data_IF_877575322485
#
_entry.id   IF_877575322485
#
_cell.length_a   1.000
_cell.length_b   1.000
_cell.length_c   1.000
_cell.angle_alpha   90.00
_cell.angle_beta   90.00
_cell.angle_gamma   90.00
#
_symmetry.space_group_name_H-M   'P 1'
#
loop_
_entity.id
_entity.type
_entity.pdbx_description
1 polymer ?
#
# COMPACT_ATOMS: atom_id res chain seq x y z
N UNK A 1 38.34 -6.47 2.12
CA UNK A 1 37.94 -5.41 3.47
C UNK A 1 37.13 -4.27 3.68
N UNK A 2 37.47 -3.82 2.01
CA UNK A 2 37.06 -2.29 1.75
C UNK A 2 35.01 -2.13 2.01
N UNK A 3 34.57 -3.36 1.51
CA UNK A 3 32.95 -3.19 1.03
C UNK A 3 32.17 -4.03 2.78
N UNK A 4 33.29 -4.66 3.92
CA UNK A 4 32.30 -4.48 5.01
C UNK A 4 32.82 -3.10 5.71
N UNK A 5 33.72 -2.17 5.20
CA UNK A 5 33.80 -0.82 6.05
C UNK A 5 32.67 0.00 5.50
N UNK A 6 32.46 0.04 4.04
CA UNK A 6 31.21 0.82 3.25
C UNK A 6 29.74 0.27 3.80
N UNK A 7 29.59 -0.89 4.17
CA UNK A 7 28.58 -1.05 4.88
C UNK A 7 28.31 -0.78 5.66
N UNK A 8 29.26 -0.55 7.29
CA UNK A 8 29.38 -0.35 8.44
C UNK A 8 29.12 1.00 8.27
N UNK A 9 29.69 1.61 7.55
CA UNK A 9 29.57 3.68 7.35
C UNK A 9 28.11 3.62 7.26
N UNK A 10 27.26 2.62 5.68
CA UNK A 10 26.17 2.56 5.46
C UNK A 10 25.44 2.66 6.22
N UNK A 11 25.43 2.12 7.21
CA UNK A 11 24.71 1.51 8.26
C UNK A 11 24.34 2.18 9.54
N UNK A 12 25.72 2.93 9.64
CA UNK A 12 26.00 4.18 11.05
C UNK A 12 25.33 5.10 10.12
N UNK A 13 25.42 5.52 8.83
CA UNK A 13 24.41 6.60 8.02
C UNK A 13 23.12 6.65 8.69
N UNK A 14 22.93 5.42 8.44
CA UNK A 14 21.15 4.92 8.05
C UNK A 14 20.38 4.98 9.50
N UNK A 15 21.42 4.65 10.70
CA UNK A 15 21.03 4.90 12.02
C UNK A 15 21.20 6.93 12.62
N UNK A 16 22.35 7.29 11.81
CA UNK A 16 22.16 8.73 12.00
C UNK A 16 20.96 9.48 11.59
N UNK A 17 20.46 9.02 10.00
CA UNK A 17 19.00 9.24 9.46
C UNK A 17 18.34 9.34 10.03
N UNK A 18 18.33 8.46 11.11
CA UNK A 18 17.11 7.35 12.29
C UNK A 18 16.73 8.77 13.31
N UNK A 19 17.94 8.83 13.79
CA UNK A 19 18.20 9.95 15.36
C UNK A 19 18.59 10.95 14.69
N UNK A 20 17.80 11.87 13.24
CA UNK A 20 17.96 13.43 13.24
C UNK A 20 16.90 13.96 12.85
N UNK A 21 15.52 13.63 13.31
CA UNK A 21 14.71 14.34 13.49
C UNK A 21 14.28 14.34 14.79
N UNK A 22 14.90 14.56 15.98
CA UNK A 22 14.26 15.29 16.95
C UNK A 22 13.23 16.68 16.79
N UNK A 23 11.78 15.93 16.28
CA UNK A 23 10.84 16.59 16.58
C UNK A 23 10.07 16.17 17.54
N UNK A 24 10.18 16.82 18.57
CA UNK A 24 9.49 16.36 19.68
C UNK A 24 8.31 16.04 20.07
N UNK A 25 7.54 16.21 19.10
CA UNK A 25 5.52 16.71 19.11
C UNK A 25 5.13 15.08 18.50
N UNK A 26 5.57 14.01 17.76
CA UNK A 26 4.77 12.62 17.13
C UNK A 26 5.49 11.48 17.90
N UNK A 27 4.90 11.03 18.72
CA UNK A 27 5.77 9.65 19.35
C UNK A 27 5.27 8.46 18.45
N UNK A 28 5.32 8.81 17.01
CA UNK A 28 4.71 7.72 16.24
C UNK A 28 2.91 7.13 16.49
N UNK A 29 2.54 7.82 17.58
CA UNK A 29 1.34 7.00 17.83
C UNK A 29 0.17 7.62 16.69
N UNK A 30 -0.83 7.14 16.65
CA UNK A 30 -2.09 7.17 15.63
C UNK A 30 -2.97 7.74 16.06
N UNK A 31 -3.87 8.41 16.38
CA UNK A 31 -4.93 9.06 16.82
C UNK A 31 -6.15 8.27 16.14
N UNK A 32 -7.36 8.36 16.43
CA UNK A 32 -8.72 7.96 15.79
C UNK A 32 -9.34 9.48 15.37
N UNK A 33 -9.31 9.95 13.99
CA UNK A 33 -10.19 10.86 13.84
C UNK A 33 -11.64 10.40 13.62
N UNK A 34 -12.01 9.67 13.04
CA UNK A 34 -13.25 9.41 13.36
C UNK A 34 -14.72 8.84 14.35
N UNK A 35 -15.23 9.13 15.03
CA UNK A 35 -15.95 8.78 15.44
C UNK A 35 -17.43 8.02 15.49
N UNK A 36 -17.83 7.45 16.46
CA UNK A 36 -19.17 7.12 16.58
C UNK A 36 -19.56 6.55 15.46
N UNK A 37 -18.84 5.63 14.67
CA UNK A 37 -18.73 4.80 12.97
C UNK A 37 -20.27 3.80 13.37
N UNK A 38 -21.08 4.19 12.57
CA UNK A 38 -22.15 3.25 12.12
C UNK A 38 -21.65 1.78 11.69
N UNK A 39 -21.35 0.46 12.00
CA UNK A 39 -21.05 -0.36 12.02
C UNK A 39 -21.84 -1.44 10.67
N UNK A 40 -23.14 -0.67 10.77
CA UNK A 40 -24.17 -1.07 9.59
C UNK A 40 -23.23 -0.85 8.29
N UNK A 41 -23.21 0.09 8.33
CA UNK A 41 -22.53 1.05 7.05
C UNK A 41 -21.21 0.23 6.51
N UNK A 42 -20.33 -0.17 7.29
CA UNK A 42 -19.23 -0.54 6.95
C UNK A 42 -19.50 -1.87 6.51
N UNK A 43 -20.10 -1.59 5.24
CA UNK A 43 -20.20 -3.06 4.79
C UNK A 43 -20.12 -2.87 2.91
N UNK A 44 -20.33 -3.81 2.14
CA UNK A 44 -20.19 -3.63 0.45
C UNK A 44 -18.17 -4.13 0.27
N UNK A 45 -18.44 -3.13 -0.99
CA UNK A 45 -16.92 -4.10 -1.61
C UNK A 45 -16.02 -1.94 -1.46
N UNK A 46 -14.79 -2.34 -1.10
CA UNK A 46 -14.05 -1.47 -1.06
C UNK A 46 -12.70 -1.79 -1.88
N UNK A 47 -12.26 -0.85 -2.68
CA UNK A 47 -10.85 -0.74 -3.47
C UNK A 47 -9.77 -0.51 -2.72
N UNK A 48 -8.50 -1.58 -2.42
CA UNK A 48 -7.09 -0.88 -2.06
C UNK A 48 -6.91 0.24 -2.60
N UNK A 49 -6.66 1.84 -2.27
CA UNK A 49 -5.71 2.83 -2.84
C UNK A 49 -4.73 2.78 -2.58
N UNK A 50 -4.34 2.63 -1.45
CA UNK A 50 -2.78 2.54 -1.01
C UNK A 50 -2.13 1.87 0.25
N UNK A 51 -1.26 1.40 0.16
CA UNK A 51 -0.53 0.60 1.56
C UNK A 51 0.50 1.56 2.17
N UNK A 52 0.41 1.35 3.47
CA UNK A 52 2.36 1.41 3.86
C UNK A 52 2.82 0.41 3.59
N UNK A 53 4.35 0.40 3.63
CA UNK A 53 5.30 -0.86 3.32
C UNK A 53 5.07 -1.98 4.07
N UNK A 54 4.18 -1.82 5.74
CA UNK A 54 4.17 -2.68 6.78
C UNK A 54 2.79 -4.10 6.33
N UNK A 55 2.01 -3.38 5.59
CA UNK A 55 0.80 -4.28 5.03
C UNK A 55 1.14 -5.15 3.78
N UNK A 56 2.73 -4.66 3.20
CA UNK A 56 2.82 -5.74 2.11
C UNK A 56 3.82 -6.86 2.97
N UNK A 57 3.90 -6.95 4.27
CA UNK A 57 4.09 -8.42 4.81
C UNK A 57 3.38 -9.17 4.86
N UNK A 58 2.06 -9.15 5.06
CA UNK A 58 1.02 -9.80 4.69
C UNK A 58 -0.24 -9.23 4.67
N UNK A 59 -0.88 -9.31 3.66
CA UNK A 59 -1.09 -9.99 2.24
C UNK A 59 -1.13 -9.47 1.04
N UNK A 60 -0.55 -8.32 0.98
CA UNK A 60 -0.83 -7.31 0.07
C UNK A 60 0.83 -7.47 -0.99
N UNK A 61 1.71 -8.38 -0.62
CA UNK A 61 3.38 -8.57 -1.25
C UNK A 61 2.36 -8.96 -2.90
N UNK A 62 2.78 -7.79 -4.39
CA UNK A 62 2.53 -7.90 -5.71
C UNK A 62 1.30 -8.49 -5.87
N UNK A 63 0.51 -7.77 -5.29
CA UNK A 63 -1.59 -7.73 -5.56
C UNK A 63 -1.59 -6.73 -6.32
N UNK A 64 -2.49 -6.81 -7.59
CA UNK A 64 -3.20 -6.07 -8.00
C UNK A 64 -4.61 -6.21 -7.84
N UNK A 65 -5.52 -5.01 -8.28
CA UNK A 65 -6.77 -5.22 -8.08
C UNK A 65 -7.17 -5.86 -7.35
N UNK A 66 -6.67 -5.12 -5.52
CA UNK A 66 -6.92 -5.88 -4.55
C UNK A 66 -8.30 -4.94 -3.86
N UNK A 67 -9.04 -6.11 -4.06
CA UNK A 67 -10.47 -5.44 -3.10
C UNK A 67 -10.77 -6.24 -1.71
N UNK A 68 -11.46 -5.37 -0.97
CA UNK A 68 -12.13 -5.77 0.68
C UNK A 68 -13.53 -5.90 0.92
N UNK A 69 -14.07 -7.08 0.50
CA UNK A 69 -15.52 -6.78 1.13
C UNK A 69 -16.01 -7.16 2.51
N UNK A 70 -16.88 -6.26 3.06
CA UNK A 70 -17.27 -5.91 3.93
C UNK A 70 -18.56 -6.94 3.96
N UNK A 71 -19.00 -7.31 5.28
CA UNK A 71 -19.71 -8.55 5.80
C UNK A 71 -20.72 -7.54 6.32
N UNK A 72 -20.58 -6.16 6.83
CA UNK A 72 -21.05 -5.05 8.09
C UNK A 72 -21.40 -6.19 9.36
N UNK A 73 -22.14 -5.59 10.43
CA UNK A 73 -22.02 -6.23 11.65
C UNK A 73 -22.63 -7.36 11.76
N UNK A 74 -22.20 -8.05 12.41
CA UNK A 74 -22.58 -9.70 12.21
C UNK A 74 -22.41 -9.55 14.17
N UNK A 75 -23.03 -10.44 14.94
CA UNK A 75 -22.85 -10.60 15.97
C UNK A 75 -22.82 -11.99 16.66
N UNK A 76 -22.43 -12.25 17.83
CA UNK A 76 -22.27 -13.46 18.78
C UNK A 76 -22.54 -13.23 19.97
N UNK A 77 -24.17 -12.75 20.43
CA UNK A 77 -24.18 -12.43 21.96
C UNK A 77 -23.71 -11.15 21.76
N UNK A 78 -22.89 -10.78 22.90
CA UNK A 78 -22.54 -9.06 23.23
C UNK A 78 -21.09 -8.66 22.05
N UNK A 79 -20.84 -9.59 21.53
CA UNK A 79 -19.23 -9.70 20.54
C UNK A 79 -19.38 -9.47 18.89
N UNK A 80 -19.83 -7.69 19.20
CA UNK A 80 -19.60 -7.66 17.51
C UNK A 80 -18.35 -7.92 16.43
N UNK A 81 -18.60 -8.59 15.19
CA UNK A 81 -17.35 -8.97 14.48
C UNK A 81 -17.89 -8.50 12.98
N UNK A 82 -16.76 -8.80 12.22
CA UNK A 82 -17.27 -7.80 10.63
C UNK A 82 -16.10 -8.96 9.67
N UNK A 83 -16.45 -9.77 8.81
CA UNK A 83 -16.10 -10.76 7.93
C UNK A 83 -15.91 -9.78 6.85
N UNK A 84 -14.38 -10.25 6.11
CA UNK A 84 -13.70 -9.41 5.39
C UNK A 84 -13.35 -10.39 4.27
N UNK A 85 -13.85 -10.76 2.88
CA UNK A 85 -13.13 -11.10 2.49
C UNK A 85 -12.14 -10.38 1.11
N UNK A 86 -10.88 -10.52 1.31
CA UNK A 86 -9.56 -10.27 0.64
C UNK A 86 -10.01 -10.85 -1.18
N UNK A 87 -9.38 -10.22 -1.80
CA UNK A 87 -9.10 -10.45 -3.08
C UNK A 87 -7.98 -9.94 -4.03
N UNK A 88 -7.48 -10.60 -4.57
CA UNK A 88 -6.32 -10.01 -5.57
C UNK A 88 -5.99 -10.46 -6.63
N UNK A 89 -5.39 -10.34 -7.78
CA UNK A 89 -4.75 -10.56 -8.55
C UNK A 89 -3.25 -10.76 -8.33
N UNK A 90 -2.69 -11.71 -7.77
CA UNK A 90 -1.48 -12.09 -7.62
C UNK A 90 -0.36 -11.85 -9.03
N UNK A 91 0.76 -11.23 -9.07
CA UNK A 91 1.24 -10.83 -10.06
C UNK A 91 2.67 -11.85 -9.49
N UNK A 92 2.88 -12.68 -10.30
CA UNK A 92 4.71 -13.95 -10.27
C UNK A 92 5.33 -13.55 -11.25
N UNK A 93 5.40 -12.10 -11.85
CA UNK A 93 6.09 -11.81 -12.99
C UNK A 93 5.45 -12.48 -14.03
N UNK A 94 5.24 -13.68 -14.42
CA UNK A 94 5.37 -14.18 -15.73
C UNK A 94 3.35 -14.68 -15.78
N UNK A 95 2.57 -14.27 -14.96
CA UNK A 95 0.71 -14.73 -14.67
C UNK A 95 0.39 -14.34 -13.54
N UNK A 96 -0.70 -14.18 -13.17
CA UNK A 96 -1.76 -13.78 -12.44
C UNK A 96 -2.39 -14.99 -11.53
N UNK A 97 -2.50 -14.91 -10.46
CA UNK A 97 -3.16 -16.00 -9.38
C UNK A 97 -4.13 -15.14 -9.19
N UNK A 98 -5.37 -15.52 -9.24
CA UNK A 98 -6.31 -14.94 -8.15
C UNK A 98 -6.48 -15.45 -6.75
N UNK A 99 -5.99 -15.01 -5.57
CA UNK A 99 -5.85 -14.69 -4.27
C UNK A 99 -6.61 -14.33 -3.37
N UNK A 100 -7.27 -15.48 -2.55
CA UNK A 100 -8.23 -15.12 -1.77
C UNK A 100 -8.43 -15.65 -0.62
N UNK A 101 -9.07 -15.01 0.66
CA UNK A 101 -8.51 -14.72 1.85
C UNK A 101 -9.41 -14.49 2.77
N UNK A 102 -10.24 -15.48 4.12
CA UNK A 102 -11.25 -14.31 4.62
C UNK A 102 -10.88 -13.91 6.04
N UNK A 103 -10.94 -12.68 6.63
CA UNK A 103 -10.43 -11.94 7.63
C UNK A 103 -11.84 -11.64 8.32
N UNK A 104 -11.19 -11.68 9.79
CA UNK A 104 -12.40 -11.55 11.08
C UNK A 104 -11.86 -10.75 11.94
N UNK A 105 -12.63 -9.05 11.97
CA UNK A 105 -12.53 -8.18 13.07
C UNK A 105 -13.60 -8.46 13.75
N UNK A 106 -12.56 -8.87 14.71
CA UNK A 106 -13.55 -8.80 16.45
C UNK A 106 -13.54 -7.38 17.22
N UNK A 107 -14.48 -6.78 17.68
CA UNK A 107 -14.01 -5.81 18.23
C UNK A 107 -13.74 -6.12 19.74
N UNK A 108 -13.06 -5.58 19.76
CA UNK A 108 -11.88 -5.28 21.31
C UNK A 108 -12.96 -5.17 22.38
N UNK A 109 -13.97 -4.09 22.44
CA UNK A 109 -15.45 -3.72 23.37
C UNK A 109 -16.33 -4.45 23.05
N UNK A 110 -17.30 -4.89 23.55
CA UNK A 110 -18.77 -5.27 23.41
C UNK A 110 -19.52 -4.44 23.01
N UNK A 111 -20.65 -4.87 22.61
CA UNK A 111 -21.44 -3.63 21.36
C UNK A 111 -22.76 -4.19 22.44
N UNK A 112 -23.27 -3.54 22.92
CA UNK A 112 -25.27 -3.58 22.85
C UNK A 112 -25.71 -4.06 22.00
N UNK A 113 -26.57 -4.96 21.87
CA UNK A 113 -27.77 -5.46 21.10
C UNK A 113 -28.60 -4.92 20.42
N UNK A 114 -28.78 -3.44 21.09
CA UNK A 114 -30.18 -2.49 20.56
C UNK A 114 -28.93 -1.01 19.59
N UNK A 115 -27.54 -1.00 19.78
CA UNK A 115 -26.47 -0.12 19.00
C UNK A 115 -26.31 -0.28 17.79
N UNK A 116 -25.67 0.08 16.92
CA UNK A 116 -25.24 -0.25 15.82
C UNK A 116 -23.68 0.80 15.63
N UNK A 117 -23.69 1.68 16.65
CA UNK A 117 -22.89 2.95 16.33
C UNK A 117 -22.18 2.50 17.56
N UNK A 118 -20.64 2.41 17.61
CA UNK A 118 -19.69 2.51 18.88
C UNK A 118 -18.38 3.58 18.17
N UNK A 119 -18.16 4.21 19.48
CA UNK A 119 -17.46 5.80 20.05
C UNK A 119 -15.95 5.67 19.05
N UNK A 120 -15.59 4.80 18.89
CA UNK A 120 -14.21 4.02 18.07
C UNK A 120 -14.64 2.95 17.85
N UNK A 121 -13.94 2.46 16.19
CA UNK A 121 -13.59 1.27 16.23
C UNK A 121 -12.49 0.72 16.40
N UNK A 122 -12.03 -0.18 17.37
CA UNK A 122 -11.13 -0.84 17.57
C UNK A 122 -11.34 -2.55 17.60
N UNK A 123 -10.37 -3.31 17.25
CA UNK A 123 -10.70 -4.55 16.93
C UNK A 123 -9.35 -5.30 16.35
N UNK A 124 -9.38 -6.80 16.88
CA UNK A 124 -7.94 -7.98 16.87
C UNK A 124 -8.71 -8.50 15.21
N UNK A 125 -8.05 -8.32 14.68
CA UNK A 125 -7.73 -9.20 13.39
C UNK A 125 -7.33 -10.24 13.09
N UNK A 126 -8.17 -11.40 12.33
CA UNK A 126 -8.13 -12.56 12.53
C UNK A 126 -7.60 -13.31 11.16
N UNK A 127 -7.29 -13.98 10.75
CA UNK A 127 -7.01 -14.78 9.42
C UNK A 127 -8.04 -15.97 9.67
N UNK A 128 -9.29 -16.19 8.79
CA UNK A 128 -10.38 -17.45 8.64
C UNK A 128 -10.31 -18.57 8.25
N UNK A 129 -9.86 -19.90 8.18
CA UNK A 129 -10.03 -20.64 7.49
C UNK A 129 -10.89 -21.77 7.65
N UNK A 130 -12.29 -22.17 7.07
CA UNK A 130 -13.55 -23.00 7.92
C UNK A 130 -13.52 -21.77 9.30
N UNK A 131 -13.55 -23.26 10.22
CA UNK A 131 -13.75 -23.41 11.80
C UNK A 131 -12.49 -22.91 12.49
N UNK A 132 -10.96 -22.55 11.74
CA UNK A 132 -10.09 -22.04 12.09
C UNK A 132 -9.87 -20.75 12.24
N UNK A 133 -9.50 -19.72 13.39
CA UNK A 133 -9.04 -18.41 12.97
C UNK A 133 -7.71 -18.13 14.56
N UNK A 134 -6.72 -17.48 13.70
CA UNK A 134 -5.30 -17.20 13.95
C UNK A 134 -5.38 -15.74 13.90
N UNK A 135 -5.33 -15.29 15.25
CA UNK A 135 -4.83 -13.76 15.28
C UNK A 135 -3.58 -13.30 14.95
N UNK A 136 -3.58 -12.11 13.86
CA UNK A 136 -2.57 -11.23 13.39
C UNK A 136 -2.51 -10.54 13.66
N UNK A 137 -3.30 -8.94 14.51
CA UNK A 137 -3.13 -8.37 15.06
C UNK A 137 -4.03 -7.62 16.33
N UNK A 138 -3.83 -7.73 17.10
CA UNK A 138 -5.11 -7.00 18.29
C UNK A 138 -5.65 -5.70 18.30
N UNK A 139 -4.98 -4.98 17.60
CA UNK A 139 -5.07 -3.30 17.43
C UNK A 139 -4.89 -2.87 16.10
N UNK A 140 -6.38 -2.92 15.71
CA UNK A 140 -6.93 -2.24 14.04
C UNK A 140 -7.83 -1.55 14.34
N UNK A 141 -7.56 -0.39 13.95
CA UNK A 141 -8.76 0.93 14.08
C UNK A 141 -9.22 1.17 12.44
N UNK A 142 -10.60 1.78 12.67
CA UNK A 142 -10.70 2.61 11.46
C UNK A 142 -10.32 4.38 12.26
N UNK A 143 -9.25 4.54 11.53
CA UNK A 143 -8.41 6.00 12.02
C UNK A 143 -9.23 6.86 11.01
N UNK A 144 -9.55 7.15 10.15
CA UNK A 144 -10.75 7.85 9.21
C UNK A 144 -11.89 7.59 8.36
N UNK A 145 -13.26 7.96 8.33
CA UNK A 145 -13.91 7.17 7.51
C UNK A 145 -14.53 8.85 7.03
N UNK A 146 -14.79 8.73 5.41
CA UNK A 146 -16.00 9.38 5.02
C UNK A 146 -17.47 9.11 4.11
N UNK A 147 -18.23 9.54 4.84
CA UNK A 147 -19.69 9.33 4.54
C UNK A 147 -19.94 10.21 3.05
N UNK A 148 -20.95 9.65 2.58
CA UNK A 148 -21.79 10.55 1.52
C UNK A 148 -23.14 11.10 2.20
N UNK A 149 -23.89 11.54 2.01
CA UNK A 149 -24.82 11.99 2.23
C UNK A 149 -26.20 10.88 2.38
N UNK A 150 -25.82 9.97 1.77
CA UNK A 150 -26.91 8.88 2.77
C UNK A 150 -26.24 7.54 3.91
N UNK A 151 -24.99 8.52 4.86
CA UNK A 151 -24.49 8.04 5.12
C UNK A 151 -23.74 6.70 5.37
N UNK A 152 -23.53 6.30 3.98
CA UNK A 152 -22.62 5.45 3.64
C UNK A 152 -21.12 5.72 3.29
N UNK A 153 -20.27 4.96 4.05
CA UNK A 153 -18.95 5.38 3.25
C UNK A 153 -18.17 4.81 2.55
N UNK A 154 -17.52 6.11 1.80
CA UNK A 154 -16.93 6.34 0.43
C UNK A 154 -15.49 5.96 0.92
N UNK A 155 -14.86 6.03 1.70
CA UNK A 155 -13.03 6.28 2.00
C UNK A 155 -12.93 5.78 3.29
N UNK A 156 -12.20 4.87 3.49
CA UNK A 156 -11.94 4.13 4.91
C UNK A 156 -10.44 4.14 5.01
N UNK A 157 -9.72 4.56 5.88
CA UNK A 157 -8.29 4.31 6.64
C UNK A 157 -8.40 3.32 7.21
N UNK A 158 -7.92 2.56 7.24
CA UNK A 158 -7.52 1.15 8.24
C UNK A 158 -6.19 1.20 8.86
N UNK A 159 -6.17 1.21 9.97
CA UNK A 159 -3.92 1.77 10.92
C UNK A 159 -4.08 1.21 12.01
N UNK A 160 -3.10 0.63 12.36
CA UNK A 160 -2.93 0.09 13.88
C UNK A 160 -2.54 1.71 14.84
N UNK A 161 -1.97 1.34 15.44
CA UNK A 161 -1.84 2.34 16.91
C UNK A 161 -0.60 2.86 16.57
N UNK A 162 0.63 2.37 15.67
CA UNK A 162 1.34 3.17 15.45
C UNK A 162 1.49 3.70 14.28
N UNK A 163 2.58 4.59 13.22
CA UNK A 163 2.91 4.63 11.88
C UNK A 163 3.42 3.90 11.34
N UNK A 164 3.95 2.73 12.33
CA UNK A 164 5.07 1.71 11.60
C UNK A 164 4.22 0.40 11.16
N UNK A 165 3.03 1.03 11.90
CA UNK A 165 1.91 -0.60 11.97
C UNK A 165 0.88 -0.47 10.27
N UNK A 166 0.64 -2.07 9.98
CA UNK A 166 -0.18 -1.47 8.90
C UNK A 166 -0.74 -0.72 8.67
N UNK A 167 -1.30 0.23 7.49
CA UNK A 167 -1.87 0.86 7.35
C UNK A 167 -2.58 0.78 5.64
N UNK A 168 -4.38 0.80 5.99
CA UNK A 168 -4.07 0.65 4.41
C UNK A 168 -5.29 2.07 4.16
N UNK A 169 -5.65 2.34 3.06
CA UNK A 169 -6.30 3.16 2.32
C UNK A 169 -7.65 2.79 1.37
N UNK A 170 -8.69 2.72 1.40
CA UNK A 170 -10.10 2.24 1.03
C UNK A 170 -10.58 2.99 0.32
N UNK A 171 -11.34 2.59 -1.04
CA UNK A 171 -12.34 3.55 -1.40
C UNK A 171 -13.37 2.68 -2.17
N UNK A 172 -14.49 3.05 -2.45
CA UNK A 172 -15.51 2.47 -2.69
C UNK A 172 -15.58 2.30 -4.03
N UNK A 173 -14.95 3.39 -4.96
CA UNK A 173 -14.52 3.46 -6.15
C UNK A 173 -13.44 3.15 -6.02
N UNK A 174 -12.63 1.96 -7.67
CA UNK A 174 -11.32 1.34 -7.93
C UNK A 174 -10.21 3.03 -8.36
N UNK A 175 -10.45 3.81 -8.49
CA UNK A 175 -9.69 5.04 -8.40
C UNK A 175 -10.21 5.64 -8.22
N UNK A 176 -9.44 7.21 -7.45
CA UNK A 176 -9.64 8.41 -6.80
C UNK A 176 -9.09 9.52 -8.03
N UNK A 177 -9.84 10.56 -7.88
CA UNK A 177 -9.29 12.12 -7.93
C UNK A 177 -7.75 12.75 -6.96
N UNK A 178 -7.03 13.08 -7.94
CA UNK A 178 -5.84 13.41 -7.08
C UNK A 178 -6.09 14.56 -5.60
N UNK A 179 -7.15 15.24 -5.61
CA UNK A 179 -8.07 16.01 -4.41
C UNK A 179 -8.47 15.13 -3.45
N UNK A 180 -8.73 14.16 -3.76
CA UNK A 180 -9.49 13.13 -2.82
C UNK A 180 -8.32 12.19 -1.81
N UNK A 181 -7.64 11.49 -2.71
CA UNK A 181 -6.32 11.70 -2.70
C UNK A 181 -5.37 12.27 -1.70
N UNK A 182 -5.16 13.48 -1.56
CA UNK A 182 -4.49 14.33 -0.61
C UNK A 182 -5.45 15.11 0.52
N UNK A 183 -6.50 14.72 -0.09
CA UNK A 183 -7.51 15.07 1.50
C UNK A 183 -7.17 13.43 2.26
N UNK A 184 -7.18 12.55 1.67
CA UNK A 184 -6.81 11.01 2.63
C UNK A 184 -5.97 11.18 3.44
N UNK A 185 -4.50 11.99 2.39
CA UNK A 185 -3.13 11.73 3.34
C UNK A 185 -3.37 12.88 4.49
N UNK A 186 -3.71 13.47 4.07
CA UNK A 186 -4.19 15.01 5.06
C UNK A 186 -4.78 14.20 6.15
N UNK A 187 -5.78 13.44 6.66
CA UNK A 187 -6.08 12.83 6.88
C UNK A 187 -5.28 11.60 7.97
N UNK A 188 -4.48 10.91 7.34
CA UNK A 188 -3.01 10.33 8.20
C UNK A 188 -2.68 11.41 8.71
N UNK A 189 -1.90 12.69 8.60
CA UNK A 189 -1.17 14.04 9.01
C UNK A 189 -1.80 13.89 10.47
N UNK A 190 -2.85 14.20 10.38
CA UNK A 190 -3.99 15.13 11.58
C UNK A 190 -3.87 13.55 12.47
N UNK A 191 -4.13 12.37 11.98
CA UNK A 191 -4.29 11.25 12.82
C UNK A 191 -2.84 10.67 13.39
N UNK A 192 -1.45 11.34 13.45
CA UNK A 192 -0.28 11.46 13.82
C UNK A 192 0.81 10.90 13.34
N UNK A 193 0.18 10.06 11.87
CA UNK A 193 2.15 10.16 10.77
C UNK A 193 2.85 10.98 10.31
N UNK A 194 3.85 10.82 10.59
CA UNK A 194 5.13 11.95 9.96
C UNK A 194 4.86 12.27 8.59
N UNK A 195 4.67 13.18 8.23
CA UNK A 195 5.00 13.60 7.14
C UNK A 195 6.00 13.00 6.08
N UNK A 196 7.28 12.52 6.28
CA UNK A 196 8.29 12.17 5.74
C UNK A 196 7.66 10.29 5.61
N UNK A 197 6.47 9.94 5.97
CA UNK A 197 5.84 8.85 6.11
C UNK A 197 4.86 8.56 5.05
N UNK A 198 4.51 9.98 4.31
CA UNK A 198 3.12 10.44 3.57
C UNK A 198 3.42 10.58 2.24
N UNK A 199 4.59 9.80 1.95
CA UNK A 199 5.47 9.42 0.29
C UNK A 199 5.81 8.20 0.19
N UNK A 200 6.29 8.24 -1.06
CA UNK A 200 6.76 7.46 -1.99
C UNK A 200 8.43 7.57 -1.26
N UNK A 201 8.91 6.07 -0.41
CA UNK A 201 8.95 5.05 -0.93
C UNK A 201 7.23 4.34 0.41
N UNK A 202 7.15 4.51 1.30
CA UNK A 202 6.17 4.19 2.56
C UNK A 202 5.10 4.14 1.82
N UNK A 203 4.30 5.26 1.12
CA UNK A 203 3.06 4.64 0.87
C UNK A 203 3.12 4.54 -0.74
N UNK A 204 2.59 2.86 -1.26
CA UNK A 204 2.64 2.12 -1.93
C UNK A 204 1.42 1.98 -2.46
N UNK A 205 1.01 3.24 -3.93
CA UNK A 205 0.00 3.13 -4.47
C UNK A 205 -0.56 1.46 -5.14
N UNK A 206 -1.81 1.03 -4.75
CA UNK A 206 -2.48 -0.31 -5.57
C UNK A 206 -2.09 0.00 -6.70
N UNK A 207 -1.85 -0.91 -7.78
CA UNK A 207 -2.60 -0.97 -9.51
C UNK A 207 -3.82 -1.39 -9.11
N UNK A 208 -4.40 -0.54 -9.65
CA UNK A 208 -6.36 -0.91 -9.99
C UNK A 208 -6.66 -0.77 -10.99
N UNK A 209 -5.72 -0.98 -12.02
CA UNK A 209 -5.61 -1.04 -13.24
C UNK A 209 -6.19 -2.43 -14.07
N UNK A 210 -6.53 -2.28 -15.43
CA UNK A 210 -6.61 -3.61 -15.86
C UNK A 210 -7.24 -5.13 -15.06
N UNK A 211 -7.91 -5.05 -13.99
CA UNK A 211 -8.81 -6.04 -13.89
C UNK A 211 -9.47 -6.68 -14.13
N UNK A 212 -9.17 -7.85 -15.00
CA UNK A 212 -9.59 -8.93 -15.64
C UNK A 212 -11.02 -8.90 -16.78
N UNK A 213 -10.94 -8.95 -18.07
CA UNK A 213 -11.46 -8.77 -19.07
C UNK A 213 -13.49 -8.68 -18.51
N UNK A 214 -13.72 -8.10 -18.26
CA UNK A 214 -15.45 -8.52 -17.90
C UNK A 214 -15.69 -6.61 -17.62
N UNK A 215 -15.42 -6.13 -16.39
CA UNK A 215 -15.41 -4.41 -16.52
C UNK A 215 -15.28 -3.46 -17.86
N UNK A 216 -16.55 -3.28 -18.03
CA UNK A 216 -15.85 -2.01 -18.94
C UNK A 216 -15.39 -0.86 -18.17
N UNK A 217 -14.21 -0.29 -18.76
CA UNK A 217 -13.85 0.57 -18.06
C UNK A 217 -14.95 1.48 -17.86
N UNK A 218 -15.13 2.66 -16.52
CA UNK A 218 -15.72 3.96 -16.94
C UNK A 218 -15.15 5.23 -17.58
N UNK A 219 -15.29 5.58 -18.36
CA UNK A 219 -14.37 6.10 -19.20
C UNK A 219 -14.05 7.65 -17.91
N UNK A 220 -12.66 7.45 -18.10
CA UNK A 220 -11.18 7.93 -17.75
C UNK A 220 -11.25 9.31 -18.21
N UNK A 221 -11.23 10.43 -17.96
CA UNK A 221 -10.89 11.68 -17.97
C UNK A 221 -9.81 12.19 -17.10
N UNK A 222 -8.81 12.05 -17.82
CA UNK A 222 -7.58 12.38 -17.73
C UNK A 222 -6.66 11.78 -16.28
N UNK A 223 -6.02 10.40 -16.20
CA UNK A 223 -5.19 10.19 -15.41
C UNK A 223 -3.40 10.66 -15.66
N UNK A 224 -3.25 11.82 -14.93
CA UNK A 224 -2.22 12.34 -14.63
C UNK A 224 -1.40 11.70 -13.59
N UNK A 225 -0.31 10.82 -14.34
CA UNK A 225 0.99 9.94 -13.13
C UNK A 225 1.68 11.37 -12.27
N UNK A 226 1.89 11.23 -10.87
CA UNK A 226 2.69 12.19 -10.24
C UNK A 226 3.70 11.92 -10.82
N UNK A 227 4.58 12.86 -11.77
CA UNK A 227 5.92 13.16 -11.98
C UNK A 227 6.37 13.03 -10.48
N UNK A 228 7.51 12.45 -10.74
CA UNK A 228 8.84 12.70 -9.06
C UNK A 228 8.91 14.28 -9.71
N UNK A 229 9.23 14.73 -8.60
CA UNK A 229 10.31 16.67 -8.30
C UNK A 229 11.78 16.19 -8.61
N UNK A 230 12.29 16.92 -9.64
CA UNK A 230 13.36 16.86 -9.70
C UNK A 230 13.77 15.60 -10.94
N UNK A 231 13.26 15.95 -12.02
CA UNK A 231 13.58 15.44 -13.79
C UNK A 231 14.80 17.09 -14.02
N UNK A 232 16.05 16.99 -13.63
CA UNK A 232 16.90 17.63 -14.12
C UNK A 232 16.87 17.49 -15.24
N UNK A 233 16.97 18.51 -16.09
CA UNK A 233 17.01 18.57 -17.68
C UNK A 233 17.90 18.09 -18.50
N UNK A 234 17.00 16.90 -19.30
CA UNK A 234 17.22 16.08 -20.44
C UNK A 234 17.53 16.95 -21.08
N UNK A 235 19.41 17.42 -21.78
CA UNK A 235 19.16 18.09 -23.44
C UNK A 235 20.25 17.01 -23.70
N UNK A 236 20.03 16.24 -24.17
CA UNK A 236 20.43 15.56 -25.75
C UNK A 236 19.95 14.49 -26.21
N UNK A 237 18.97 14.64 -26.85
CA UNK A 237 18.09 13.77 -28.24
C UNK A 237 19.07 13.06 -29.06
N UNK A 238 19.98 12.16 -28.68
CA UNK A 238 20.44 11.39 -30.02
C UNK A 238 19.41 9.90 -30.67
N UNK A 239 18.31 10.74 -32.02
CA UNK A 239 17.46 9.61 -32.59
C UNK A 239 17.78 8.45 -32.54
N UNK A 240 18.46 7.94 -32.80
CA UNK A 240 18.90 6.52 -33.16
C UNK A 240 19.29 5.10 -31.98
N UNK A 241 18.53 4.69 -31.72
CA UNK A 241 18.67 3.58 -30.44
C UNK A 241 18.27 3.77 -29.61
N UNK A 242 17.12 4.06 -28.74
CA UNK A 242 16.68 4.21 -27.53
C UNK A 242 17.53 3.21 -26.66
N UNK A 243 18.89 3.44 -25.85
CA UNK A 243 19.70 3.16 -24.78
C UNK A 243 19.58 4.15 -23.73
N UNK A 244 18.84 4.39 -22.66
CA UNK A 244 19.47 5.22 -21.29
C UNK A 244 19.89 4.24 -20.39
N UNK A 245 21.25 5.03 -20.16
CA UNK A 245 21.89 4.69 -19.05
C UNK A 245 21.75 5.84 -17.85
N UNK A 246 21.23 5.02 -16.77
CA UNK A 246 21.05 5.56 -15.55
C UNK A 246 22.87 5.59 -15.09
N UNK A 247 23.75 6.61 -14.78
CA UNK A 247 24.65 6.07 -13.66
C UNK A 247 24.77 6.91 -12.03
N UNK A 248 23.29 5.82 -12.16
CA UNK A 248 23.07 6.74 -10.67
C UNK A 248 22.38 5.19 -10.13
N UNK A 249 23.07 4.13 -9.29
CA UNK A 249 22.60 3.14 -8.58
C UNK A 249 21.75 3.31 -7.44
N UNK A 250 20.59 3.70 -7.39
CA UNK A 250 19.81 3.48 -6.22
C UNK A 250 19.82 1.82 -5.85
N UNK A 251 20.23 1.38 -4.62
CA UNK A 251 20.13 0.19 -3.84
C UNK A 251 19.19 0.12 -3.60
N UNK A 252 18.37 -0.83 -4.13
CA UNK A 252 16.74 -1.33 -3.53
C UNK A 252 16.84 -2.48 -3.28
N UNK A 253 17.41 -2.24 -1.73
CA UNK A 253 16.96 -3.27 -0.62
C UNK A 253 15.58 -4.23 -0.88
N UNK A 254 15.30 -5.24 -1.81
CA UNK A 254 14.50 -6.08 -1.38
C UNK A 254 14.26 -7.06 -0.55
N UNK A 255 14.07 -7.49 0.67
CA UNK A 255 14.39 -8.28 1.47
C UNK A 255 13.90 -9.64 0.72
N UNK A 256 14.61 -10.16 0.22
CA UNK A 256 14.09 -11.20 -0.08
C UNK A 256 14.84 -12.54 0.85
N UNK A 257 13.93 -13.15 1.87
CA UNK A 257 14.59 -13.71 3.03
C UNK A 257 15.39 -15.16 2.35
N UNK A 258 16.19 -14.97 1.67
CA UNK A 258 17.39 -15.71 1.17
C UNK A 258 18.36 -14.82 -0.03
N UNK A 259 19.41 -14.32 0.66
CA UNK A 259 20.58 -13.57 -0.06
C UNK A 259 20.40 -11.85 -0.85
N UNK A 260 21.20 -11.14 -0.22
CA UNK A 260 21.19 -10.01 -1.13
C UNK A 260 22.15 -10.56 -2.60
N UNK A 261 21.36 -9.44 -3.65
CA UNK A 261 21.81 -9.46 -4.60
C UNK A 261 22.37 -7.95 -5.10
N UNK A 262 23.12 -8.12 -6.28
CA UNK A 262 24.08 -6.63 -6.45
C UNK A 262 23.34 -6.46 -7.41
N UNK A 263 21.99 -5.69 -7.84
CA UNK A 263 22.19 -5.16 -9.03
C UNK A 263 23.07 -4.20 -9.97
N UNK A 264 23.57 -4.97 -10.96
CA UNK A 264 24.21 -4.03 -11.80
C UNK A 264 23.82 -3.31 -12.96
N UNK A 265 22.91 -3.44 -13.23
CA UNK A 265 22.25 -2.53 -13.90
C UNK A 265 20.37 -2.76 -14.29
N UNK A 266 19.65 -1.61 -14.50
CA UNK A 266 18.70 -1.64 -14.91
C UNK A 266 17.79 -0.83 -16.32
N UNK A 267 17.48 -1.81 -17.01
CA UNK A 267 17.54 -1.45 -18.58
C UNK A 267 15.57 -1.08 -18.51
N UNK A 268 15.17 -0.32 -18.88
CA UNK A 268 13.66 0.24 -18.98
C UNK A 268 13.47 0.28 -20.37
N UNK A 269 12.41 -0.11 -21.25
CA UNK A 269 12.16 -0.06 -22.51
C UNK A 269 10.80 0.45 -22.02
N UNK A 270 11.37 1.60 -22.99
CA UNK A 270 9.55 2.35 -23.02
C UNK A 270 9.37 2.20 -24.60
N UNK A 271 7.97 2.12 -24.60
CA UNK A 271 6.66 2.30 -25.70
C UNK A 271 6.65 3.78 -26.25
N UNK A 272 6.61 4.18 -26.83
CA UNK A 272 6.34 5.67 -27.00
C UNK A 272 4.98 5.90 -28.23
N UNK A 273 3.68 6.14 -27.66
CA UNK A 273 2.66 6.12 -28.67
C UNK A 273 2.20 7.87 -28.53
N UNK A 274 1.90 7.87 -29.47
CA UNK A 274 1.37 9.14 -30.34
C UNK A 274 -0.23 9.59 -29.87
N UNK A 275 -0.83 10.29 -28.99
CA UNK A 275 -2.44 10.43 -29.12
C UNK A 275 -2.68 12.03 -28.81
N UNK A 276 -3.71 12.27 -29.68
CA UNK A 276 -3.47 13.37 -30.13
C UNK A 276 -3.00 14.36 -29.87
N UNK A 277 -1.61 14.35 -31.03
CA UNK A 277 -0.52 15.55 -31.02
C UNK A 277 0.67 15.68 -29.67
N UNK A 278 0.36 14.41 -28.54
CA UNK A 278 1.05 14.74 -27.82
C UNK A 278 2.09 13.38 -27.11
N UNK A 279 3.29 13.36 -27.45
CA UNK A 279 3.75 12.11 -26.94
C UNK A 279 3.75 11.13 -25.96
N UNK A 280 3.43 9.63 -25.58
CA UNK A 280 2.93 9.52 -23.95
C UNK A 280 3.94 8.46 -24.07
N UNK A 281 4.69 8.30 -22.68
CA UNK A 281 5.61 7.52 -22.37
C UNK A 281 5.16 6.60 -21.85
N UNK A 282 5.64 4.95 -22.04
CA UNK A 282 4.76 3.49 -21.48
C UNK A 282 5.75 3.05 -20.89
N UNK A 283 5.95 2.64 -19.79
CA UNK A 283 7.18 1.83 -19.15
C UNK A 283 6.05 0.27 -20.06
N UNK A 284 6.92 -0.60 -20.32
CA UNK A 284 6.97 -2.05 -20.84
C UNK A 284 6.97 -2.99 -19.99
N UNK A 285 8.32 -2.81 -19.84
CA UNK A 285 8.88 -3.77 -18.35
C UNK A 285 10.04 -3.33 -18.00
N UNK A 286 10.70 -3.98 -16.95
CA UNK A 286 12.12 -3.44 -16.32
C UNK A 286 12.66 -4.96 -16.54
N UNK A 287 13.81 -5.05 -17.19
CA UNK A 287 14.34 -5.89 -17.19
C UNK A 287 16.16 -5.69 -16.05
N UNK A 288 15.80 -6.62 -15.02
CA UNK A 288 16.90 -6.58 -14.23
C UNK A 288 17.84 -8.02 -14.54
N UNK A 289 19.25 -7.58 -14.96
CA UNK A 289 20.21 -8.25 -15.22
C UNK A 289 20.81 -8.24 -13.95
N UNK A 290 20.99 -9.38 -13.29
CA UNK A 290 21.68 -9.63 -12.00
C UNK A 290 22.70 -10.89 -12.42
N UNK A 291 23.90 -10.72 -12.18
CA UNK A 291 25.07 -11.88 -12.33
C UNK A 291 24.79 -12.46 -11.00
N UNK A 292 24.84 -13.75 -11.52
CA UNK A 292 24.76 -14.57 -9.95
C UNK A 292 26.16 -15.10 -9.62
N UNK A 293 26.81 -14.40 -9.17
CA UNK A 293 28.47 -14.34 -8.51
C UNK A 293 28.44 -15.91 -7.70
N UNK A 294 28.67 -16.88 -8.40
CA UNK A 294 28.74 -18.28 -8.34
C UNK A 294 29.22 -18.80 -6.46
N UNK A 295 28.22 -19.13 -5.77
CA UNK A 295 28.87 -19.44 -4.24
C UNK A 295 29.69 -20.99 -5.03
N UNK A 296 31.07 -21.46 -5.33
CA UNK A 296 31.76 -22.53 -4.98
C UNK A 296 31.70 -23.23 -3.54
N UNK A 297 30.89 -24.04 -3.86
CA UNK A 297 30.57 -24.99 -2.53
C UNK A 297 32.53 -25.16 -2.11
N UNK A 298 32.95 -24.84 -0.80
CA UNK A 298 34.07 -25.55 -0.51
C UNK A 298 33.11 -25.98 1.37
N UNK A 299 33.32 -27.32 1.27
CA UNK A 299 33.95 -28.05 2.50
C UNK A 299 34.87 -27.51 2.95
#
# INVERSE_FOLDING_TARGET
MMIKSIFFFFALVLLAFVRANDNTNNDGIVHIITKNIDLKQVQGTFYEIATNASDKIFPGLLCRCTKYEFSGLKRDGNLGYILINFSCDRNFLFGEQKSEMTFKLILNKPIDENTTTIEEFNASIYIVQGNQQILLNSNVNIVYAEANEQNEYEHIIIAGQKSTEPMIILSKYRTILLETYNKLLNSLYLAGYEPSLLSWPFIIQTDQTFSRRGDKPGRVKESIAPTPPLLGRLTNLDKKKGKFSCDSCALLCYVFMFGCVELSSVEFQFRVAKYQGKERFTILTSQITGHLLGLKNHM
#
